data_IF_954706831914
#
_entry.id   IF_954706831914
#
_cell.length_a   1.000
_cell.length_b   1.000
_cell.length_c   1.000
_cell.angle_alpha   90.00
_cell.angle_beta   90.00
_cell.angle_gamma   90.00
#
_symmetry.space_group_name_H-M   'P 1'
#
loop_
_entity.id
_entity.type
_entity.pdbx_description
1 polymer ?
#
# COMPACT_ATOMS: atom_id res chain seq x y z
N UNK A 1 -46.13 18.02 34.26
CA UNK A 1 -46.59 18.60 33.01
C UNK A 1 -46.42 18.05 31.82
N UNK A 2 -47.28 17.53 31.18
CA UNK A 2 -47.43 17.05 29.62
C UNK A 2 -46.24 18.11 28.92
N UNK A 3 -45.76 19.07 28.96
CA UNK A 3 -44.90 19.47 28.02
C UNK A 3 -43.35 19.22 27.84
N UNK A 4 -43.07 17.94 28.80
CA UNK A 4 -41.70 17.24 29.47
C UNK A 4 -42.29 15.90 29.26
N UNK A 5 -43.22 14.98 28.68
CA UNK A 5 -43.12 13.71 28.44
C UNK A 5 -42.04 13.57 27.48
N UNK A 6 -42.12 14.31 26.05
CA UNK A 6 -41.48 14.37 24.93
C UNK A 6 -39.90 14.18 24.72
N UNK A 7 -39.33 13.83 24.02
CA UNK A 7 -37.78 14.32 23.88
C UNK A 7 -37.91 15.58 23.12
N UNK A 8 -37.83 16.75 23.68
CA UNK A 8 -37.49 18.44 22.77
C UNK A 8 -36.43 18.34 21.86
N UNK A 9 -36.64 17.90 20.94
CA UNK A 9 -35.67 18.32 19.25
C UNK A 9 -35.54 19.54 19.17
N UNK A 10 -34.14 20.06 18.99
CA UNK A 10 -33.91 20.84 18.06
C UNK A 10 -32.59 20.98 16.97
N UNK A 11 -32.56 21.99 16.23
CA UNK A 11 -31.65 21.92 15.48
C UNK A 11 -30.20 22.82 16.20
N UNK A 12 -28.87 22.42 15.42
CA UNK A 12 -27.62 23.37 15.99
C UNK A 12 -27.85 24.60 15.83
N UNK A 13 -27.64 25.33 16.39
CA UNK A 13 -27.69 26.81 16.16
C UNK A 13 -29.14 27.80 16.73
N UNK A 14 -29.86 26.95 17.09
CA UNK A 14 -31.49 27.27 17.39
C UNK A 14 -31.40 27.52 19.07
N UNK A 15 -32.40 27.94 19.64
CA UNK A 15 -32.56 28.07 20.81
C UNK A 15 -33.60 27.28 21.23
N UNK A 16 -33.39 26.67 22.52
CA UNK A 16 -34.60 25.95 23.30
C UNK A 16 -34.52 26.84 24.68
N UNK A 17 -35.93 26.46 25.10
CA UNK A 17 -36.43 26.92 26.28
C UNK A 17 -37.20 25.30 27.03
N UNK A 18 -36.72 25.54 28.29
CA UNK A 18 -37.13 24.65 29.22
C UNK A 18 -38.17 25.64 30.41
N UNK A 19 -39.78 25.30 30.26
CA UNK A 19 -39.80 26.28 31.04
C UNK A 19 -41.35 24.94 31.60
N UNK A 20 -41.54 25.66 33.00
CA UNK A 20 -42.60 24.87 33.89
C UNK A 20 -43.49 25.41 34.71
N UNK A 21 -44.65 25.39 35.14
CA UNK A 21 -45.27 26.37 36.27
C UNK A 21 -44.90 25.65 38.01
N UNK A 22 -44.82 26.42 38.44
CA UNK A 22 -43.98 26.29 39.85
C UNK A 22 -45.49 26.17 40.59
N UNK A 23 -45.78 25.20 41.72
CA UNK A 23 -47.00 25.48 42.47
C UNK A 23 -46.27 24.81 43.88
N UNK A 24 -46.96 25.40 44.90
CA UNK A 24 -46.43 24.47 46.54
C UNK A 24 -46.66 25.61 47.62
N UNK A 25 -46.82 25.36 48.62
CA UNK A 25 -47.20 25.87 49.68
C UNK A 25 -46.28 25.30 50.62
N UNK A 26 -45.25 26.02 51.56
CA UNK A 26 -44.08 27.26 51.34
C UNK A 26 -43.96 27.25 49.41
N UNK A 27 -43.68 28.39 48.64
CA UNK A 27 -43.19 28.72 47.34
C UNK A 27 -41.89 27.54 47.48
N UNK A 28 -41.70 26.56 46.45
CA UNK A 28 -40.13 25.61 46.23
C UNK A 28 -38.90 26.63 45.65
N UNK A 29 -38.22 26.06 46.18
CA UNK A 29 -36.91 26.66 45.62
C UNK A 29 -36.77 25.62 44.11
N UNK A 30 -36.01 26.35 43.25
CA UNK A 30 -35.83 25.65 41.94
C UNK A 30 -34.58 25.51 41.82
N UNK A 31 -34.51 24.03 41.36
CA UNK A 31 -32.57 24.08 40.86
C UNK A 31 -32.82 23.43 39.47
N UNK A 32 -32.12 23.73 38.46
CA UNK A 32 -31.81 23.06 36.67
C UNK A 32 -30.53 22.35 36.89
N UNK A 33 -31.04 20.92 36.36
CA UNK A 33 -29.76 20.16 37.26
C UNK A 33 -29.27 19.52 35.25
N UNK A 34 -27.88 18.87 35.29
CA UNK A 34 -27.67 17.89 33.99
C UNK A 34 -27.05 16.61 35.08
N UNK A 35 -27.04 15.67 34.81
CA UNK A 35 -27.18 14.53 35.49
C UNK A 35 -27.02 15.21 37.24
N UNK A 36 -25.71 14.96 38.22
CA UNK A 36 -25.48 15.10 39.27
C UNK A 36 -25.40 16.76 39.52
N UNK A 37 -24.74 17.64 38.57
CA UNK A 37 -24.37 18.88 38.47
C UNK A 37 -25.76 19.85 38.03
N UNK A 38 -25.97 20.68 38.81
CA UNK A 38 -26.10 22.12 39.02
C UNK A 38 -25.87 22.94 37.61
N UNK A 39 -26.69 23.46 36.86
CA UNK A 39 -26.77 24.28 35.28
C UNK A 39 -26.33 24.85 36.23
N UNK A 40 -24.71 25.81 35.37
CA UNK A 40 -24.34 27.02 35.21
C UNK A 40 -24.17 28.09 34.41
N UNK A 41 -25.01 28.99 34.73
CA UNK A 41 -25.15 30.22 33.86
C UNK A 41 -23.98 30.71 32.69
N UNK A 42 -24.13 30.84 32.18
CA UNK A 42 -23.23 31.08 30.09
C UNK A 42 -23.97 32.33 29.84
N UNK A 43 -22.90 32.77 28.63
CA UNK A 43 -23.42 33.53 27.82
C UNK A 43 -24.08 32.91 26.80
N UNK A 44 -24.42 31.75 26.52
CA UNK A 44 -25.23 30.80 26.33
C UNK A 44 -26.87 30.40 26.59
N UNK A 45 -26.46 30.24 27.93
CA UNK A 45 -27.14 29.57 29.02
C UNK A 45 -27.88 30.22 30.25
N UNK A 46 -29.09 30.58 29.99
CA UNK A 46 -29.87 31.53 31.27
C UNK A 46 -30.64 30.99 32.13
N UNK A 47 -30.68 31.21 33.12
CA UNK A 47 -31.92 31.20 34.09
C UNK A 47 -32.64 31.60 34.27
N UNK A 48 -34.04 31.74 34.46
CA UNK A 48 -35.12 32.96 34.92
C UNK A 48 -36.06 32.13 35.61
N UNK A 49 -35.93 31.91 36.77
CA UNK A 49 -36.92 31.55 37.64
C UNK A 49 -37.35 32.40 38.68
N UNK A 50 -39.28 32.27 38.43
CA UNK A 50 -39.64 33.25 38.98
C UNK A 50 -40.51 32.58 40.12
N UNK A 51 -41.09 32.84 41.22
CA UNK A 51 -42.15 32.34 42.37
C UNK A 51 -43.17 31.36 41.54
N UNK A 52 -43.83 31.92 40.51
CA UNK A 52 -44.72 30.85 39.63
C UNK A 52 -43.84 30.04 38.17
N UNK A 53 -42.88 30.59 37.65
CA UNK A 53 -42.39 29.58 36.45
C UNK A 53 -40.70 28.93 36.60
N UNK A 54 -40.30 28.19 36.20
CA UNK A 54 -38.90 27.89 36.25
C UNK A 54 -38.43 28.06 34.33
N UNK A 55 -37.53 28.88 34.15
CA UNK A 55 -37.06 28.65 32.52
C UNK A 55 -36.05 28.65 32.98
N UNK A 56 -35.17 27.92 31.58
CA UNK A 56 -34.05 27.87 31.20
C UNK A 56 -34.15 27.83 29.62
N UNK A 57 -33.01 28.65 29.31
CA UNK A 57 -32.76 29.09 27.83
C UNK A 57 -31.23 28.82 27.15
N UNK A 58 -31.43 27.95 26.23
CA UNK A 58 -30.01 27.85 25.86
C UNK A 58 -30.08 28.24 24.12
N UNK A 59 -29.22 29.03 24.08
CA UNK A 59 -28.99 29.86 22.84
C UNK A 59 -27.98 29.43 22.06
N UNK A 60 -28.13 29.13 20.89
CA UNK A 60 -27.09 28.48 19.87
C UNK A 60 -26.88 27.12 20.27
N UNK A 61 -27.19 26.19 20.49
CA UNK A 61 -27.29 24.73 20.99
C UNK A 61 -26.38 24.18 19.91
N UNK A 62 -25.69 23.51 20.55
CA UNK A 62 -24.28 22.95 19.99
C UNK A 62 -24.70 21.33 20.47
N UNK A 63 -24.11 19.89 20.00
CA UNK A 63 -24.71 19.06 20.38
C UNK A 63 -24.32 18.19 21.75
N UNK A 64 -23.43 19.01 22.45
CA UNK A 64 -23.30 18.70 23.67
C UNK A 64 -24.29 19.42 25.03
N UNK A 65 -25.17 20.33 24.26
CA UNK A 65 -26.39 20.68 24.82
C UNK A 65 -27.38 20.25 24.89
N UNK A 66 -27.72 19.11 24.49
CA UNK A 66 -28.14 17.66 24.17
C UNK A 66 -27.92 17.15 25.51
N UNK A 67 -29.26 16.17 25.92
CA UNK A 67 -29.00 15.31 26.83
C UNK A 67 -29.85 15.58 27.85
N UNK A 68 -29.95 15.04 29.40
CA UNK A 68 -31.11 15.17 30.09
C UNK A 68 -31.04 15.99 30.76
N UNK A 69 -32.03 17.21 31.24
CA UNK A 69 -31.99 17.70 32.45
C UNK A 69 -33.16 17.75 32.92
N UNK A 70 -32.51 17.74 34.73
CA UNK A 70 -33.79 17.65 35.58
C UNK A 70 -33.86 18.92 36.29
N UNK A 71 -35.64 19.15 36.35
CA UNK A 71 -36.33 20.34 37.19
C UNK A 71 -36.32 19.91 38.70
N UNK A 72 -36.07 20.54 39.52
CA UNK A 72 -36.36 19.63 40.71
C UNK A 72 -36.32 21.07 41.60
N UNK A 73 -38.47 21.00 41.94
CA UNK A 73 -38.50 21.63 43.07
C UNK A 73 -38.65 21.01 44.43
N UNK A 74 -38.18 21.87 45.47
CA UNK A 74 -38.07 21.29 46.80
C UNK A 74 -38.56 23.03 47.84
N UNK A 75 -39.43 22.56 48.53
CA UNK A 75 -39.76 23.03 50.07
C UNK A 75 -39.37 21.91 51.36
N UNK A 76 -39.88 22.79 52.68
CA UNK A 76 -39.70 21.97 54.08
C UNK A 76 -40.66 20.25 53.83
N UNK A 77 -41.79 20.90 53.09
CA UNK A 77 -42.41 19.50 52.81
C UNK A 77 -41.87 18.68 51.74
N UNK A 78 -41.19 18.29 51.01
CA UNK A 78 -40.04 17.78 50.36
C UNK A 78 -39.54 18.05 48.87
N UNK A 79 -39.23 17.40 48.12
CA UNK A 79 -39.11 17.45 46.79
C UNK A 79 -39.46 17.11 46.13
N UNK A 80 -39.13 16.94 44.99
CA UNK A 80 -39.92 16.81 43.20
C UNK A 80 -39.04 17.22 42.29
N UNK A 81 -38.87 16.42 41.17
CA UNK A 81 -38.19 15.86 40.24
C UNK A 81 -38.45 15.26 38.67
N UNK A 82 -38.45 16.55 37.39
CA UNK A 82 -38.80 16.12 36.64
C UNK A 82 -37.40 16.02 35.21
N UNK A 83 -37.81 15.03 34.71
CA UNK A 83 -36.41 14.86 33.93
C UNK A 83 -36.91 15.13 32.64
N UNK A 84 -36.49 15.73 31.72
CA UNK A 84 -36.39 16.41 30.50
C UNK A 84 -35.45 16.23 29.52
N UNK A 85 -35.65 15.36 28.09
CA UNK A 85 -34.59 14.84 27.54
C UNK A 85 -34.58 16.28 25.75
N UNK A 86 -33.40 16.58 25.82
CA UNK A 86 -33.15 17.34 24.64
C UNK A 86 -32.40 16.95 23.72
N UNK A 87 -32.54 16.96 22.66
CA UNK A 87 -31.20 16.17 21.50
C UNK A 87 -31.43 17.54 20.50
N UNK A 88 -30.20 17.37 20.18
CA UNK A 88 -29.57 18.39 19.66
C UNK A 88 -29.43 17.30 18.21
N UNK A 89 -29.53 18.43 16.68
CA UNK A 89 -29.27 17.96 15.46
C UNK A 89 -28.47 18.75 14.67
N UNK A 90 -27.50 17.72 14.21
CA UNK A 90 -26.33 18.44 13.52
C UNK A 90 -25.89 17.59 12.30
N UNK A 91 -24.96 18.68 11.63
CA UNK A 91 -24.02 17.73 10.54
C UNK A 91 -23.39 16.65 11.25
N UNK A 92 -22.92 15.57 10.83
CA UNK A 92 -22.05 14.69 11.35
C UNK A 92 -20.46 15.18 12.01
N UNK A 93 -19.95 14.84 12.98
CA UNK A 93 -18.55 15.75 12.90
C UNK A 93 -17.71 14.55 11.94
N UNK A 94 -16.14 15.12 12.09
CA UNK A 94 -15.16 14.30 11.40
C UNK A 94 -15.09 12.77 11.23
N UNK A 95 -15.54 11.83 10.14
CA UNK A 95 -14.41 10.74 10.45
C UNK A 95 -13.70 10.45 11.75
N UNK A 96 -13.28 9.07 12.06
CA UNK A 96 -12.81 8.85 13.11
C UNK A 96 -11.28 8.35 12.11
N UNK A 97 -10.06 8.94 12.39
CA UNK A 97 -8.65 8.64 11.81
C UNK A 97 -7.99 8.03 12.80
N UNK A 98 -6.38 7.87 12.18
CA UNK A 98 -5.99 8.64 10.68
C UNK A 98 -6.47 7.72 9.55
N UNK A 99 -6.59 8.85 8.36
CA UNK A 99 -6.92 7.66 7.10
C UNK A 99 -5.53 7.10 6.97
N UNK A 100 -5.98 5.81 6.76
CA UNK A 100 -4.97 4.53 6.52
C UNK A 100 -4.98 4.92 4.87
N UNK A 101 -3.53 4.83 4.37
CA UNK A 101 -3.71 4.86 2.69
C UNK A 101 -2.55 3.47 2.39
N UNK A 102 -3.37 2.53 2.04
CA UNK A 102 -2.34 1.10 1.16
C UNK A 102 -2.38 1.27 0.07
N UNK A 103 -1.84 -0.13 -1.01
CA UNK A 103 -1.57 -0.41 -2.16
C UNK A 103 -1.19 0.34 -2.96
N UNK A 104 -0.64 1.86 -2.53
CA UNK A 104 -0.03 2.90 -3.45
C UNK A 104 0.45 2.44 -4.11
N UNK A 105 0.16 2.75 -5.70
CA UNK A 105 1.20 2.80 -6.94
C UNK A 105 1.66 3.89 -7.61
N UNK A 106 1.92 4.04 -8.77
CA UNK A 106 2.32 5.39 -9.66
C UNK A 106 0.31 5.66 -10.14
N UNK A 107 -0.68 5.38 -9.75
CA UNK A 107 -1.85 5.36 -10.21
C UNK A 107 -2.97 5.57 -9.31
N UNK A 108 -3.00 4.51 -8.34
CA UNK A 108 -3.85 4.44 -7.32
C UNK A 108 -3.35 4.05 -6.10
N UNK A 109 -4.68 4.40 -5.08
CA UNK A 109 -4.15 4.01 -3.93
C UNK A 109 -5.71 3.56 -3.13
N UNK A 110 -5.67 2.75 -1.64
CA UNK A 110 -6.97 2.30 -1.24
C UNK A 110 -6.59 3.58 0.39
N UNK A 111 -7.91 3.84 0.28
CA UNK A 111 -7.93 5.08 1.54
C UNK A 111 -9.24 4.15 3.05
N UNK A 112 -8.56 3.78 3.94
CA UNK A 112 -9.70 3.20 5.09
C UNK A 112 -9.74 4.37 6.26
N UNK A 113 -10.91 4.45 6.88
CA UNK A 113 -11.49 5.14 7.76
C UNK A 113 -12.42 4.65 8.60
N UNK A 114 -12.95 5.22 10.13
CA UNK A 114 -13.72 4.75 10.29
C UNK A 114 -15.11 5.73 10.52
N UNK A 115 -16.22 5.70 11.02
CA UNK A 115 -17.26 6.28 10.95
C UNK A 115 -16.71 6.92 12.29
N UNK A 116 -17.60 8.49 12.03
CA UNK A 116 -17.81 9.39 12.91
C UNK A 116 -18.27 8.91 14.48
N UNK A 117 -17.31 10.05 15.54
CA UNK A 117 -17.53 9.22 17.04
C UNK A 117 -19.24 10.24 17.05
N UNK A 118 -19.85 11.12 16.06
CA UNK A 118 -20.72 11.95 16.46
C UNK A 118 -21.64 12.08 15.30
N UNK A 119 -22.75 11.63 15.12
CA UNK A 119 -23.26 11.10 13.77
C UNK A 119 -24.24 12.46 13.89
N UNK A 120 -24.19 13.22 14.22
CA UNK A 120 -25.03 14.75 14.46
C UNK A 120 -26.57 13.91 14.94
N UNK A 121 -27.09 12.92 15.22
CA UNK A 121 -28.31 12.67 15.74
C UNK A 121 -28.94 11.93 14.91
N UNK A 122 -28.36 11.25 13.76
CA UNK A 122 -29.26 10.90 12.70
C UNK A 122 -27.79 10.45 11.82
N UNK A 123 -28.45 8.59 11.30
CA UNK A 123 -27.66 7.59 10.76
C UNK A 123 -26.51 8.57 9.71
N UNK A 124 -25.59 8.06 9.39
CA UNK A 124 -24.52 8.54 8.23
C UNK A 124 -25.19 7.63 7.36
N UNK A 125 -25.30 8.62 5.88
CA UNK A 125 -26.19 7.62 5.01
C UNK A 125 -24.82 7.75 3.86
N UNK A 126 -23.92 8.39 3.71
CA UNK A 126 -22.68 7.94 2.64
C UNK A 126 -21.34 9.15 3.19
N UNK A 127 -20.57 8.71 2.32
CA UNK A 127 -18.94 9.45 2.68
C UNK A 127 -19.07 10.32 0.98
N UNK A 128 -18.29 11.63 1.47
CA UNK A 128 -17.73 12.48 -0.02
C UNK A 128 -16.26 12.34 0.40
N UNK A 129 -15.20 11.92 -0.73
CA UNK A 129 -14.26 11.74 -0.68
C UNK A 129 -13.59 12.68 -1.75
N UNK A 130 -13.00 13.55 -1.38
CA UNK A 130 -12.20 14.85 -2.04
C UNK A 130 -10.70 14.58 -2.21
N UNK A 131 -10.01 15.17 -3.36
CA UNK A 131 -8.62 14.75 -3.74
C UNK A 131 -8.35 16.49 -3.93
N UNK A 132 -6.43 16.55 -3.04
CA UNK A 132 -6.33 17.95 -4.01
C UNK A 132 -4.74 17.89 -3.91
N UNK A 133 -4.14 18.19 -4.72
CA UNK A 133 -2.85 18.14 -4.89
C UNK A 133 -2.23 18.84 -3.97
N UNK A 134 -0.69 18.60 -3.59
CA UNK A 134 -0.13 19.51 -2.53
C UNK A 134 -0.19 20.72 -3.16
N UNK A 135 0.57 21.12 -4.25
CA UNK A 135 0.91 22.20 -5.14
C UNK A 135 -0.33 22.89 -5.69
N UNK A 136 -1.33 22.40 -5.53
CA UNK A 136 -3.00 23.44 -5.95
C UNK A 136 -3.59 23.71 -4.46
N UNK A 137 -4.73 24.89 -4.66
CA UNK A 137 -5.45 25.04 -3.34
C UNK A 137 -6.67 24.24 -3.14
N UNK A 138 -7.33 24.12 -4.57
CA UNK A 138 -8.90 23.49 -5.24
C UNK A 138 -8.70 21.73 -5.02
N UNK A 139 -10.18 21.34 -4.05
CA UNK A 139 -10.16 20.28 -3.78
C UNK A 139 -11.04 19.84 -4.77
N UNK A 140 -11.01 18.50 -5.45
CA UNK A 140 -11.75 17.94 -6.44
C UNK A 140 -12.67 16.89 -6.21
N UNK A 141 -13.54 16.55 -6.29
CA UNK A 141 -14.26 15.44 -5.53
C UNK A 141 -14.06 13.89 -6.20
N UNK A 142 -13.74 12.90 -5.90
CA UNK A 142 -13.19 11.54 -5.89
C UNK A 142 -14.37 10.46 -5.77
N UNK A 143 -15.63 10.92 -5.12
CA UNK A 143 -16.40 10.58 -5.17
C UNK A 143 -17.63 10.46 -3.81
N UNK A 144 -18.88 10.75 -4.37
CA UNK A 144 -20.10 11.70 -3.59
C UNK A 144 -20.81 10.79 -3.19
N UNK A 145 -21.04 9.65 -3.06
CA UNK A 145 -22.02 8.17 -2.57
C UNK A 145 -21.08 7.03 -1.89
N UNK A 146 -20.28 7.02 -1.24
CA UNK A 146 -19.33 6.06 -0.66
C UNK A 146 -20.21 5.46 0.68
N UNK A 147 -20.86 4.20 0.40
CA UNK A 147 -21.45 3.76 1.71
C UNK A 147 -20.39 3.17 2.50
N UNK A 148 -19.00 2.08 2.29
CA UNK A 148 -18.45 1.90 3.06
C UNK A 148 -17.32 2.57 3.84
N UNK A 149 -16.47 2.27 4.23
CA UNK A 149 -15.56 2.94 5.06
C UNK A 149 -14.09 2.44 4.35
N UNK A 150 -14.35 2.35 3.10
CA UNK A 150 -12.94 2.27 2.15
C UNK A 150 -13.51 2.92 1.29
N UNK A 151 -12.60 3.37 0.41
CA UNK A 151 -12.37 3.56 -1.04
C UNK A 151 -11.39 3.19 -1.68
N UNK A 152 -11.07 2.46 -3.18
CA UNK A 152 -10.41 2.80 -3.69
C UNK A 152 -9.72 3.85 -4.99
N UNK A 153 -9.29 5.03 -4.90
CA UNK A 153 -8.93 6.17 -5.69
C UNK A 153 -8.01 4.84 -6.32
N UNK A 154 -8.55 5.71 -8.14
CA UNK A 154 -7.74 5.54 -9.11
C UNK A 154 -7.77 6.79 -10.19
N UNK A 155 -7.13 6.48 -11.28
CA UNK A 155 -6.48 8.08 -12.22
C UNK A 155 -5.55 9.16 -11.63
N UNK A 156 -5.08 8.31 -11.06
CA UNK A 156 -3.71 9.32 -9.65
C UNK A 156 -2.53 9.57 -11.00
N UNK A 157 -1.87 10.57 -11.27
CA UNK A 157 -0.66 10.19 -11.85
C UNK A 157 0.58 10.76 -10.90
N UNK A 158 1.32 9.26 -11.36
CA UNK A 158 2.88 9.08 -11.19
C UNK A 158 3.51 10.58 -10.72
N UNK A 159 3.82 10.62 -9.54
CA UNK A 159 5.26 11.51 -9.28
C UNK A 159 4.46 12.82 -8.26
N UNK A 160 2.73 12.98 -9.01
CA UNK A 160 1.74 14.20 -7.86
C UNK A 160 1.89 13.32 -6.48
N UNK A 161 1.65 14.29 -5.94
CA UNK A 161 1.78 14.13 -4.54
C UNK A 161 0.08 14.73 -3.71
N UNK A 162 -0.45 14.00 -3.07
CA UNK A 162 -2.07 14.13 -3.27
C UNK A 162 -2.57 14.41 -1.58
N UNK A 163 -3.51 15.08 -1.11
CA UNK A 163 -4.04 15.11 -0.04
C UNK A 163 -5.78 14.92 -0.26
N UNK A 164 -6.00 13.70 0.55
CA UNK A 164 -7.14 13.30 0.66
C UNK A 164 -8.18 13.30 1.75
N UNK A 165 -9.61 13.81 1.68
CA UNK A 165 -10.44 14.15 3.00
C UNK A 165 -11.76 13.57 2.30
N UNK A 166 -12.24 13.12 3.77
CA UNK A 166 -13.38 12.36 3.89
C UNK A 166 -14.47 12.66 4.66
N UNK A 167 -15.78 13.28 4.65
CA UNK A 167 -16.98 13.89 5.09
C UNK A 167 -17.77 12.63 5.51
N UNK A 168 -18.09 12.44 6.18
CA UNK A 168 -19.91 11.72 6.56
C UNK A 168 -21.06 12.67 6.23
N UNK A 169 -21.89 12.29 5.68
CA UNK A 169 -22.88 13.03 5.33
C UNK A 169 -23.92 12.18 5.89
N UNK A 170 -25.54 12.68 6.56
CA UNK A 170 -26.70 12.55 7.19
C UNK A 170 -27.36 13.52 6.67
N UNK A 171 -28.81 13.17 7.30
CA UNK A 171 -30.00 14.26 6.59
C UNK A 171 -29.65 15.58 6.41
N UNK A 172 -28.97 16.11 7.98
CA UNK A 172 -28.77 17.76 8.15
C UNK A 172 -27.33 18.29 6.97
N UNK A 173 -26.81 17.72 6.83
CA UNK A 173 -25.90 17.78 5.89
C UNK A 173 -24.47 17.23 5.53
N UNK A 174 -23.41 17.78 4.79
CA UNK A 174 -21.90 17.15 4.73
C UNK A 174 -21.32 18.02 6.22
N UNK A 175 -20.69 16.80 6.69
CA UNK A 175 -20.14 16.85 7.93
C UNK A 175 -18.28 17.57 8.10
N UNK A 176 -17.50 17.81 9.08
CA UNK A 176 -16.26 18.13 9.32
C UNK A 176 -15.37 17.24 8.33
N UNK A 177 -14.41 17.48 7.60
CA UNK A 177 -13.53 16.80 7.15
C UNK A 177 -12.17 15.63 7.89
N UNK A 178 -12.39 14.72 7.60
CA UNK A 178 -11.05 14.53 8.22
C UNK A 178 -10.23 14.13 6.82
N UNK A 179 -8.76 14.89 6.91
CA UNK A 179 -7.27 14.83 6.03
C UNK A 179 -6.75 13.86 6.25
N UNK A 180 -6.30 13.16 5.47
CA UNK A 180 -5.26 12.37 5.14
C UNK A 180 -3.67 13.16 5.15
N UNK A 181 -2.57 12.35 5.62
CA UNK A 181 -1.39 12.65 5.38
C UNK A 181 -0.79 12.73 3.96
N UNK A 182 -0.03 13.61 3.43
CA UNK A 182 0.18 13.97 1.71
C UNK A 182 0.58 12.12 1.36
N UNK A 183 0.34 11.62 0.07
CA UNK A 183 0.75 10.81 -0.84
C UNK A 183 1.09 10.70 -1.71
N UNK A 184 2.15 10.46 -1.95
CA UNK A 184 3.32 10.80 -3.39
C UNK A 184 2.91 9.42 -4.20
N UNK A 185 2.89 9.33 -5.13
CA UNK A 185 2.01 8.43 -6.45
C UNK A 185 3.49 7.88 -6.83
N UNK A 186 3.73 6.93 -6.36
CA UNK A 186 4.84 6.08 -7.10
C UNK A 186 4.59 4.48 -6.64
N UNK A 187 5.50 3.87 -7.50
CA UNK A 187 5.33 2.26 -7.52
C UNK A 187 6.29 2.14 -6.01
N UNK A 188 5.84 1.26 -5.62
CA UNK A 188 6.56 0.73 -4.28
C UNK A 188 8.55 0.64 -4.80
N UNK A 189 7.94 -0.48 -5.88
CA UNK A 189 9.30 -1.33 -6.34
C UNK A 189 9.04 -1.39 -7.99
N UNK A 190 10.44 -1.61 -8.77
CA UNK A 190 9.79 -1.41 -10.18
C UNK A 190 10.73 -2.68 -10.43
N UNK A 191 11.05 -3.01 -11.87
CA UNK A 191 11.98 -4.07 -12.39
C UNK A 191 12.67 -3.84 -11.82
N UNK A 192 13.88 -5.07 -11.86
CA UNK A 192 15.57 -4.91 -11.40
C UNK A 192 16.19 -5.13 -12.78
N UNK A 193 17.51 -4.26 -12.53
CA UNK A 193 18.42 -4.08 -13.61
C UNK A 193 18.86 -5.37 -13.68
N UNK A 194 19.98 -5.46 -15.41
CA UNK A 194 19.68 -6.51 -15.71
C UNK A 194 21.58 -7.31 -15.09
N UNK A 195 21.31 -8.25 -14.77
CA UNK A 195 22.56 -8.89 -14.46
C UNK A 195 24.38 -8.57 -14.75
N UNK A 196 25.01 -8.82 -14.75
CA UNK A 196 26.24 -8.62 -15.21
C UNK A 196 27.63 -9.14 -15.54
N UNK A 197 28.51 -9.41 -15.76
CA UNK A 197 29.44 -9.68 -16.07
C UNK A 197 29.48 -11.28 -16.44
N UNK A 198 28.53 -11.69 -17.45
CA UNK A 198 28.00 -12.89 -17.63
C UNK A 198 29.41 -13.66 -18.05
N UNK A 199 30.13 -14.82 -17.43
CA UNK A 199 31.17 -15.71 -18.02
C UNK A 199 30.70 -16.88 -18.34
N UNK A 200 31.07 -17.55 -19.79
CA UNK A 200 30.78 -19.40 -19.46
C UNK A 200 32.09 -20.11 -19.40
N UNK A 201 32.07 -20.60 -18.58
CA UNK A 201 32.92 -21.80 -18.39
C UNK A 201 32.69 -23.16 -18.29
N UNK A 202 33.17 -24.16 -18.34
CA UNK A 202 33.16 -25.69 -17.93
C UNK A 202 32.70 -25.67 -19.18
N UNK A 203 33.12 -25.60 -20.62
CA UNK A 203 32.86 -26.27 -21.64
C UNK A 203 32.60 -27.74 -21.89
N UNK A 204 31.92 -28.39 -22.64
CA UNK A 204 31.84 -29.71 -22.90
C UNK A 204 31.12 -29.64 -24.27
N UNK A 205 30.88 -31.03 -24.64
CA UNK A 205 30.42 -31.35 -25.48
C UNK A 205 28.45 -31.17 -25.89
N UNK A 206 28.35 -31.03 -24.76
CA UNK A 206 26.84 -30.91 -24.12
C UNK A 206 26.63 -30.14 -23.45
N UNK A 207 27.33 -29.46 -22.39
CA UNK A 207 26.82 -28.57 -21.41
C UNK A 207 27.74 -27.42 -21.27
N UNK A 208 27.50 -26.10 -20.44
CA UNK A 208 28.53 -25.32 -20.42
C UNK A 208 28.04 -24.54 -19.28
N UNK A 209 28.70 -24.13 -18.27
CA UNK A 209 28.11 -23.49 -16.94
C UNK A 209 28.34 -21.93 -17.49
N UNK A 210 27.28 -21.12 -17.42
CA UNK A 210 26.93 -19.60 -17.16
C UNK A 210 27.15 -18.96 -15.71
N UNK A 211 28.06 -17.97 -15.50
CA UNK A 211 27.96 -17.52 -14.23
C UNK A 211 27.81 -15.92 -14.50
N UNK A 212 26.87 -15.36 -13.36
CA UNK A 212 26.97 -13.41 -13.94
C UNK A 212 26.86 -12.96 -12.57
N UNK A 213 27.25 -11.83 -12.34
CA UNK A 213 26.91 -11.27 -11.29
C UNK A 213 26.01 -10.36 -11.31
N UNK A 214 25.27 -10.23 -9.74
CA UNK A 214 23.84 -9.44 -9.09
C UNK A 214 23.74 -7.99 -9.89
N UNK A 215 22.69 -7.52 -11.09
CA UNK A 215 22.12 -6.27 -10.96
C UNK A 215 22.76 -5.09 -10.05
N UNK A 216 23.02 -4.05 -10.79
CA UNK A 216 23.84 -2.93 -10.19
C UNK A 216 22.29 -2.40 -9.30
N UNK A 217 21.16 -2.40 -9.44
CA UNK A 217 19.54 -2.00 -9.30
C UNK A 217 18.84 -3.53 -8.90
N UNK A 218 18.27 -3.49 -7.95
CA UNK A 218 17.57 -4.40 -7.76
C UNK A 218 15.99 -4.15 -7.75
N UNK A 219 16.38 -3.12 -7.88
CA UNK A 219 14.37 -2.09 -8.36
C UNK A 219 13.91 -1.66 -7.08
N UNK A 220 14.10 -1.86 -5.92
CA UNK A 220 13.76 -1.43 -4.55
C UNK A 220 13.09 -2.61 -4.12
N UNK A 221 13.51 -4.15 -4.74
CA UNK A 221 12.64 -5.51 -3.87
C UNK A 221 14.15 -6.41 -4.54
N UNK A 222 13.65 -7.33 -3.31
CA UNK A 222 14.88 -8.13 -3.38
C UNK A 222 14.35 -9.24 -4.45
N UNK A 223 15.99 -9.48 -5.24
CA UNK A 223 15.84 -10.43 -6.26
C UNK A 223 15.60 -11.96 -5.89
N UNK A 224 14.41 -12.68 -6.47
CA UNK A 224 13.92 -13.73 -5.90
C UNK A 224 14.44 -14.69 -6.84
N UNK A 225 15.12 -14.83 -8.12
CA UNK A 225 15.68 -15.26 -9.50
C UNK A 225 16.07 -14.92 -10.05
N UNK A 226 16.75 -16.07 -10.70
CA UNK A 226 17.47 -15.42 -12.31
C UNK A 226 16.56 -16.46 -13.13
N UNK A 227 16.67 -15.98 -14.23
CA UNK A 227 15.91 -16.85 -15.92
C UNK A 227 17.40 -16.80 -16.83
N UNK A 228 17.60 -17.91 -17.03
CA UNK A 228 19.21 -17.98 -18.20
C UNK A 228 18.20 -18.33 -19.34
N UNK A 229 18.44 -17.83 -20.60
CA UNK A 229 18.13 -18.23 -21.80
C UNK A 229 19.32 -18.30 -22.64
N UNK A 230 19.08 -19.06 -23.50
CA UNK A 230 20.44 -19.79 -24.62
C UNK A 230 19.60 -19.20 -26.30
N UNK A 231 20.79 -19.00 -27.05
CA UNK A 231 20.19 -19.06 -28.34
C UNK A 231 21.05 -19.72 -28.90
N UNK A 232 20.67 -20.87 -30.21
CA UNK A 232 21.64 -21.93 -31.06
C UNK A 232 21.99 -20.74 -32.07
N UNK A 233 23.08 -20.26 -32.48
CA UNK A 233 23.42 -19.47 -33.63
C UNK A 233 22.68 -19.46 -35.12
N UNK A 234 22.05 -21.30 -35.61
CA UNK A 234 21.67 -21.74 -36.26
C UNK A 234 20.27 -21.01 -36.05
N UNK A 235 19.69 -20.88 -35.15
CA UNK A 235 18.00 -20.61 -34.89
C UNK A 235 18.09 -18.74 -34.32
N UNK A 236 16.75 -18.65 -33.94
CA UNK A 236 16.10 -17.20 -34.05
C UNK A 236 15.94 -16.91 -32.60
N UNK A 237 15.00 -17.96 -32.22
CA UNK A 237 14.66 -17.93 -30.72
C UNK A 237 15.26 -17.51 -29.43
N UNK A 238 15.07 -17.17 -28.70
CA UNK A 238 15.80 -17.72 -27.01
C UNK A 238 15.05 -18.47 -26.33
N UNK A 239 15.71 -19.41 -25.54
CA UNK A 239 15.10 -20.53 -25.17
C UNK A 239 15.40 -20.83 -23.56
N UNK A 240 14.14 -20.69 -22.69
CA UNK A 240 14.80 -20.78 -21.29
C UNK A 240 15.33 -22.13 -20.87
N UNK A 241 16.73 -21.94 -20.42
CA UNK A 241 17.52 -22.97 -20.18
C UNK A 241 17.05 -23.59 -18.25
N UNK A 242 16.04 -22.64 -17.45
CA UNK A 242 15.42 -23.51 -16.51
C UNK A 242 13.96 -23.27 -16.52
N UNK A 243 13.22 -24.42 -15.50
CA UNK A 243 12.11 -24.26 -15.50
C UNK A 243 11.67 -24.01 -13.83
N UNK A 244 12.82 -23.92 -12.91
CA UNK A 244 12.65 -22.85 -11.73
C UNK A 244 13.50 -21.65 -11.32
N UNK A 245 12.83 -21.28 -10.83
CA UNK A 245 14.14 -20.14 -10.13
C UNK A 245 15.22 -20.70 -9.80
N UNK A 246 16.27 -19.63 -10.02
CA UNK A 246 17.65 -19.94 -9.79
C UNK A 246 18.18 -19.38 -8.95
N UNK A 247 18.31 -19.27 -7.82
CA UNK A 247 18.76 -18.13 -6.42
C UNK A 247 20.14 -17.98 -6.66
N UNK A 248 21.20 -19.41 -7.10
CA UNK A 248 22.68 -19.00 -7.37
C UNK A 248 22.44 -18.12 -8.38
N UNK A 249 24.35 -17.17 -8.53
CA UNK A 249 24.46 -16.55 -9.61
C UNK A 249 25.36 -17.54 -10.61
N UNK A 250 25.17 -19.13 -10.51
CA UNK A 250 25.53 -19.91 -11.97
C UNK A 250 24.57 -20.63 -12.14
N UNK A 251 24.37 -21.08 -13.29
CA UNK A 251 24.07 -22.65 -13.73
C UNK A 251 24.55 -23.34 -15.02
N UNK A 252 24.16 -25.01 -14.68
CA UNK A 252 24.89 -25.60 -16.13
C UNK A 252 23.73 -26.03 -16.39
N UNK A 253 23.93 -24.76 -17.78
CA UNK A 253 23.35 -26.06 -19.01
C UNK A 253 23.77 -26.72 -19.96
N UNK A 254 23.04 -27.98 -19.69
CA UNK A 254 22.65 -29.18 -20.16
C UNK A 254 22.05 -29.33 -21.75
N UNK A 255 22.18 -30.34 -22.44
CA UNK A 255 21.61 -30.90 -23.26
C UNK A 255 22.03 -30.00 -24.63
N UNK A 256 23.08 -29.35 -24.57
CA UNK A 256 23.14 -29.09 -25.70
C UNK A 256 24.01 -29.54 -26.90
N UNK A 257 23.57 -29.15 -28.07
CA UNK A 257 24.00 -30.28 -29.54
C UNK A 257 25.58 -29.85 -29.45
N UNK A 258 26.61 -31.11 -29.56
CA UNK A 258 27.66 -30.86 -30.09
C UNK A 258 28.38 -30.38 -31.36
N UNK A 259 29.04 -29.04 -31.51
CA UNK A 259 29.43 -28.66 -32.89
C UNK A 259 28.85 -27.52 -32.96
N UNK A 260 27.50 -27.07 -32.04
CA UNK A 260 26.74 -25.71 -32.01
C UNK A 260 27.34 -24.77 -31.14
N UNK A 261 27.25 -23.66 -31.50
CA UNK A 261 27.51 -22.36 -30.89
C UNK A 261 26.56 -21.58 -30.48
N UNK A 262 26.65 -21.24 -29.25
CA UNK A 262 25.30 -21.00 -27.72
C UNK A 262 25.80 -19.25 -27.44
N UNK A 263 24.79 -18.36 -27.34
CA UNK A 263 24.91 -17.15 -26.63
C UNK A 263 23.54 -17.79 -25.50
N UNK A 264 24.15 -16.76 -24.50
CA UNK A 264 23.16 -16.91 -23.37
C UNK A 264 23.30 -15.81 -22.74
N UNK A 265 22.22 -15.48 -22.11
CA UNK A 265 21.21 -14.01 -21.65
C UNK A 265 20.71 -14.47 -20.05
N UNK A 266 21.06 -13.43 -19.17
CA UNK A 266 20.32 -13.70 -18.04
C UNK A 266 19.22 -12.37 -17.58
N UNK A 267 18.46 -12.57 -16.57
CA UNK A 267 17.68 -12.02 -16.43
C UNK A 267 17.11 -11.63 -15.40
N UNK A 268 16.74 -11.52 -14.41
CA UNK A 268 16.81 -10.86 -12.92
C UNK A 268 15.14 -10.98 -12.73
N UNK A 269 14.66 -11.53 -11.71
CA UNK A 269 13.16 -11.06 -10.94
C UNK A 269 13.09 -10.83 -9.65
N UNK A 270 12.30 -9.99 -9.28
CA UNK A 270 11.57 -9.34 -8.25
C UNK A 270 10.32 -9.55 -7.92
N UNK A 271 9.70 -8.94 -6.87
CA UNK A 271 8.10 -8.92 -6.76
C UNK A 271 7.50 -8.24 -7.78
N UNK A 272 8.15 -7.29 -8.79
CA UNK A 272 7.23 -6.34 -9.92
C UNK A 272 7.73 -7.35 -11.22
N UNK A 273 8.32 -8.31 -11.15
CA UNK A 273 8.25 -9.12 -12.23
C UNK A 273 9.72 -9.39 -12.89
N UNK A 274 9.80 -9.98 -13.79
CA UNK A 274 11.34 -10.15 -14.84
C UNK A 274 11.56 -8.99 -15.44
N UNK A 275 12.76 -8.34 -15.02
CA UNK A 275 13.36 -7.70 -15.88
C UNK A 275 14.06 -7.40 -16.73
N UNK A 276 14.52 -7.14 -17.29
CA UNK A 276 15.56 -6.47 -18.87
C UNK A 276 16.51 -7.67 -18.47
N UNK A 277 16.73 -8.35 -19.92
CA UNK A 277 18.10 -9.45 -20.18
C UNK A 277 19.28 -8.81 -20.21
N UNK A 278 20.25 -9.15 -19.72
CA UNK A 278 21.55 -8.59 -20.10
C UNK A 278 22.30 -8.44 -21.67
N UNK A 279 22.74 -8.13 -21.69
CA UNK A 279 23.81 -8.34 -23.11
C UNK A 279 23.89 -9.64 -23.44
N UNK A 280 23.33 -10.20 -24.59
CA UNK A 280 23.60 -11.58 -24.60
C UNK A 280 25.88 -11.63 -24.79
N UNK A 281 26.38 -12.99 -24.61
CA UNK A 281 27.27 -13.57 -25.09
C UNK A 281 27.94 -13.40 -25.76
N UNK A 282 29.05 -13.66 -26.36
CA UNK A 282 29.72 -14.05 -27.49
C UNK A 282 29.17 -15.35 -27.67
N UNK A 283 29.30 -15.90 -29.02
CA UNK A 283 29.13 -17.25 -29.22
C UNK A 283 29.68 -18.47 -28.30
N UNK A 284 29.68 -19.37 -28.03
CA UNK A 284 30.36 -20.30 -27.42
C UNK A 284 29.93 -21.88 -28.72
N UNK A 285 31.26 -22.59 -28.25
CA UNK A 285 31.02 -23.58 -29.36
C UNK A 285 30.81 -24.78 -28.28
N UNK A 286 30.16 -25.66 -28.20
CA UNK A 286 29.87 -26.67 -27.52
C UNK A 286 30.66 -27.86 -28.04
N UNK A 287 31.75 -28.15 -27.48
CA UNK A 287 32.78 -29.10 -27.74
C UNK A 287 33.82 -29.65 -26.72
N UNK A 288 34.54 -30.65 -26.47
CA UNK A 288 35.03 -31.12 -25.44
C UNK A 288 36.24 -30.23 -25.95
N UNK A 289 37.09 -30.22 -24.40
CA UNK A 289 38.63 -29.69 -24.54
C UNK A 289 39.39 -29.89 -25.01
N UNK A 290 40.12 -29.09 -25.52
CA UNK A 290 40.79 -29.89 -26.67
C UNK A 290 42.45 -29.87 -26.16
N UNK A 291 43.52 -30.43 -26.04
CA UNK A 291 44.73 -30.32 -25.19
C UNK A 291 46.29 -30.34 -25.93
N UNK A 292 47.30 -29.99 -25.34
CA UNK A 292 48.06 -30.36 -26.44
C UNK A 292 48.43 -32.12 -26.55
N UNK A 293 49.02 -32.82 -27.48
CA UNK A 293 48.70 -33.84 -27.79
C UNK A 293 50.49 -34.33 -26.72
N UNK A 294 50.56 -35.66 -26.78
CA UNK A 294 51.96 -36.29 -26.31
C UNK A 294 52.98 -35.72 -27.19
N UNK A 295 53.94 -36.42 -27.01
CA UNK A 295 55.15 -36.74 -27.67
C UNK A 295 55.00 -38.16 -28.43
N UNK A 296 55.54 -38.03 -29.45
CA UNK A 296 55.31 -39.19 -30.53
C UNK A 296 56.26 -40.26 -29.80
N UNK A 297 55.44 -41.68 -29.99
CA UNK A 297 56.29 -42.39 -29.53
C UNK A 297 57.35 -43.67 -30.01
N UNK A 298 58.49 -44.14 -29.57
CA UNK A 298 59.28 -44.91 -30.36
C UNK A 298 59.68 -44.28 -31.13
N UNK A 299 60.67 -43.25 -31.09
CA UNK A 299 61.50 -42.64 -32.04
C UNK A 299 62.85 -43.30 -32.71
N UNK A 300 62.60 -43.82 -33.53
CA UNK A 300 64.03 -44.46 -33.97
C UNK A 300 64.19 -44.26 -35.51
N UNK A 301 65.98 -44.38 -35.53
CA UNK A 301 66.33 -44.52 -36.90
C UNK A 301 66.19 -45.58 -37.93
N UNK A 302 65.60 -45.69 -38.62
CA UNK A 302 65.20 -46.73 -39.92
C UNK A 302 66.48 -47.15 -40.70
N UNK A 303 66.81 -46.01 -41.41
CA UNK A 303 67.76 -46.13 -42.56
C UNK A 303 68.97 -45.32 -42.50
N UNK A 304 69.83 -45.13 -42.86
CA UNK A 304 71.19 -44.28 -42.94
C UNK A 304 71.92 -44.09 -44.19
N UNK A 305 72.15 -42.70 -44.68
CA UNK A 305 72.57 -42.77 -45.75
C UNK A 305 74.08 -41.78 -45.58
N UNK A 306 74.95 -41.24 -46.72
CA UNK A 306 76.27 -40.83 -46.37
C UNK A 306 75.28 -39.17 -46.36
N UNK A 307 74.18 -38.96 -47.03
CA UNK A 307 73.82 -37.48 -47.18
C UNK A 307 72.32 -37.37 -45.84
N UNK A 308 71.81 -38.22 -45.53
CA UNK A 308 70.55 -38.38 -44.94
C UNK A 308 70.49 -39.69 -44.06
N UNK A 309 69.20 -39.27 -43.02
CA UNK A 309 68.64 -40.31 -41.89
C UNK A 309 67.76 -40.29 -42.01
N UNK A 310 66.85 -41.84 -42.33
CA UNK A 310 65.17 -42.11 -41.98
C UNK A 310 64.57 -42.37 -40.60
N UNK A 311 64.05 -41.60 -40.38
CA UNK A 311 63.35 -41.61 -38.74
C UNK A 311 61.91 -42.23 -38.97
N UNK A 312 61.41 -42.62 -38.14
CA UNK A 312 60.34 -43.53 -38.07
C UNK A 312 59.94 -43.54 -36.57
N UNK A 313 58.51 -42.72 -36.21
CA UNK A 313 57.95 -42.69 -34.93
C UNK A 313 56.47 -42.96 -35.07
N UNK A 314 55.65 -43.32 -33.50
CA UNK A 314 54.54 -43.99 -33.56
C UNK A 314 53.99 -42.39 -33.22
N UNK A 315 52.76 -42.99 -33.13
CA UNK A 315 51.60 -41.27 -32.88
C UNK A 315 51.92 -41.84 -31.27
N UNK A 316 51.22 -40.85 -30.44
CA UNK A 316 51.42 -40.24 -28.97
C UNK A 316 50.14 -40.95 -28.54
N UNK A 317 50.61 -41.52 -27.39
CA UNK A 317 49.76 -42.34 -26.39
C UNK A 317 48.34 -41.46 -26.03
N UNK A 318 48.67 -40.09 -25.99
CA UNK A 318 47.55 -39.05 -25.98
C UNK A 318 47.70 -38.06 -27.00
N UNK A 319 46.67 -38.38 -27.63
CA UNK A 319 46.32 -36.99 -28.74
C UNK A 319 45.76 -35.60 -28.11
N UNK A 320 45.42 -35.61 -27.30
CA UNK A 320 45.09 -33.90 -26.95
C UNK A 320 43.66 -34.20 -26.50
N UNK A 321 42.58 -35.35 -27.33
CA UNK A 321 41.65 -35.28 -27.57
C UNK A 321 40.86 -34.72 -28.90
N UNK A 322 42.04 -34.30 -30.18
CA UNK A 322 41.67 -34.34 -31.31
C UNK A 322 43.06 -35.26 -32.04
N UNK A 323 42.09 -35.51 -33.59
CA UNK A 323 43.24 -35.93 -34.38
C UNK A 323 44.79 -35.69 -34.19
N UNK A 324 45.62 -35.99 -34.36
CA UNK A 324 46.80 -35.62 -34.92
C UNK A 324 46.65 -35.44 -36.64
N UNK A 325 46.99 -33.82 -37.09
CA UNK A 325 47.22 -33.48 -38.34
C UNK A 325 48.30 -34.61 -39.39
#
# INVERSE_FOLDING_TARGET
NPKFRDTIVVNAGETFRLEADVHGKPLPTIEWLRGDKEVEESARCEIKNTDFKALLIVKDAIRIDGGQYILRASNVAGSKSFPVNVKVLDRPGPPEGPVQVTGVTSEKCTLTWSPPLQDGGSDISHYVVEKRETSRLAWTVVASEVVTNSLKVTKLLEGNEYIFRIMAVNKYGVGEPLESAPVLMKNPFVLPGPPKSLEVTNITKDSMTVCWNRPDSDGGSEIIGYIVEKRDRSGIRWIKCNKRRITDLRLRVTGLTEDHEYEFRVSAENAAGVGEPSPATVYYKACDPVFKPGPPTNAHVVDTTKNSITLAWGKPIYDGGSEIL
#
